data_IF_065360948129
#
_entry.id   IF_065360948129
#
_cell.length_a   1.000
_cell.length_b   1.000
_cell.length_c   1.000
_cell.angle_alpha   90.00
_cell.angle_beta   90.00
_cell.angle_gamma   90.00
#
_symmetry.space_group_name_H-M   'P 1'
#
loop_
_entity.id
_entity.type
_entity.pdbx_description
1 polymer ?
#
# COMPACT_ATOMS: atom_id res chain seq x y z
N UNK A 1 6.47 -22.81 -4.45
CA UNK A 1 6.84 -22.62 -4.05
C UNK A 1 6.94 -21.63 -4.59
N UNK A 2 6.57 -21.51 -4.79
CA UNK A 2 6.87 -21.17 -5.97
C UNK A 2 7.82 -19.69 -5.16
N UNK A 3 7.94 -20.36 -6.03
CA UNK A 3 9.11 -18.84 -6.55
C UNK A 3 9.28 -17.87 -5.55
N UNK A 4 10.07 -18.86 -4.48
CA UNK A 4 10.33 -17.97 -3.65
C UNK A 4 11.56 -17.28 -3.99
N UNK A 5 12.18 -16.41 -3.90
CA UNK A 5 13.50 -15.39 -4.64
C UNK A 5 14.40 -14.98 -3.38
N UNK A 6 15.44 -14.74 -3.38
CA UNK A 6 16.15 -14.64 -2.45
C UNK A 6 15.71 -13.17 -2.42
N UNK A 7 15.85 -12.12 -1.28
CA UNK A 7 15.95 -10.99 -1.20
C UNK A 7 16.72 -10.08 -2.00
N UNK A 8 18.10 -10.64 -2.36
CA UNK A 8 19.30 -9.80 -3.01
C UNK A 8 18.96 -10.19 -4.34
N UNK A 9 18.01 -10.90 -4.58
CA UNK A 9 17.85 -11.14 -6.03
C UNK A 9 17.07 -9.92 -7.03
N UNK A 10 17.47 -9.78 -8.32
CA UNK A 10 16.78 -9.08 -8.70
C UNK A 10 15.74 -9.68 -9.90
N UNK A 11 15.01 -9.14 -10.06
CA UNK A 11 13.65 -9.29 -10.70
C UNK A 11 13.53 -7.83 -11.81
N UNK A 12 14.12 -8.18 -13.29
CA UNK A 12 13.48 -7.02 -14.26
C UNK A 12 11.85 -6.98 -14.37
N UNK A 13 11.72 -6.30 -14.67
CA UNK A 13 9.93 -5.75 -15.31
C UNK A 13 9.98 -4.44 -15.60
N UNK A 14 9.19 -4.03 -17.37
CA UNK A 14 8.98 -3.02 -17.57
C UNK A 14 7.39 -2.35 -17.17
N UNK A 15 7.78 -1.57 -16.47
CA UNK A 15 6.30 -0.61 -16.34
C UNK A 15 6.18 0.66 -17.26
N UNK A 16 5.03 0.93 -17.96
CA UNK A 16 4.66 2.15 -18.56
C UNK A 16 4.05 3.21 -17.67
N UNK A 17 4.42 4.28 -17.04
CA UNK A 17 4.21 4.99 -16.17
C UNK A 17 3.46 6.47 -17.03
N UNK A 18 1.83 6.48 -16.42
CA UNK A 18 1.35 7.59 -17.21
C UNK A 18 2.25 9.07 -16.50
N UNK A 19 2.11 9.93 -17.98
CA UNK A 19 2.94 10.97 -17.63
C UNK A 19 3.12 11.54 -16.17
N UNK A 20 1.81 12.08 -15.86
CA UNK A 20 1.89 12.57 -14.58
C UNK A 20 2.52 11.60 -13.47
N UNK A 21 2.57 10.78 -13.27
CA UNK A 21 3.61 9.99 -12.55
C UNK A 21 4.94 10.33 -12.83
N UNK A 22 5.56 10.08 -13.97
CA UNK A 22 6.67 9.79 -14.71
C UNK A 22 7.45 11.55 -14.31
N UNK A 23 6.91 12.40 -14.62
CA UNK A 23 6.71 14.00 -13.86
C UNK A 23 7.39 14.24 -12.85
N UNK A 24 6.26 13.31 -11.60
CA UNK A 24 6.13 13.84 -10.36
C UNK A 24 7.86 12.82 -9.46
N UNK A 25 7.83 10.99 -10.60
CA UNK A 25 8.96 10.88 -9.86
C UNK A 25 10.08 11.42 -10.63
N UNK A 26 10.36 12.32 -11.36
CA UNK A 26 11.46 12.69 -12.04
C UNK A 26 12.00 13.86 -10.96
N UNK A 27 10.84 14.97 -10.83
CA UNK A 27 10.76 15.85 -9.71
C UNK A 27 11.73 15.16 -8.53
N UNK A 28 11.08 14.18 -7.81
CA UNK A 28 11.43 13.41 -6.41
C UNK A 28 12.90 13.11 -7.00
N UNK A 29 13.18 12.45 -8.05
CA UNK A 29 14.46 12.03 -8.08
C UNK A 29 15.76 12.89 -7.93
N UNK A 30 15.38 14.37 -8.62
CA UNK A 30 16.17 15.30 -8.57
C UNK A 30 16.47 16.35 -7.19
N UNK A 31 15.11 16.11 -6.86
CA UNK A 31 15.17 16.58 -5.38
C UNK A 31 16.38 15.97 -4.30
N UNK A 32 16.13 14.64 -4.60
CA UNK A 32 16.76 13.43 -3.60
C UNK A 32 18.25 13.35 -4.01
N UNK A 33 18.64 13.44 -5.44
CA UNK A 33 19.74 13.80 -6.36
C UNK A 33 20.28 12.03 -6.48
N UNK A 34 19.24 11.31 -6.57
CA UNK A 34 19.34 9.57 -6.62
C UNK A 34 18.50 9.21 -7.94
N UNK A 35 18.82 8.53 -9.04
CA UNK A 35 18.45 7.51 -9.92
C UNK A 35 17.15 7.65 -9.96
N UNK A 36 16.19 7.78 -11.10
CA UNK A 36 15.01 7.52 -11.36
C UNK A 36 14.58 6.06 -10.40
N UNK A 37 15.36 5.08 -11.16
CA UNK A 37 15.36 3.62 -10.83
C UNK A 37 15.25 3.48 -9.13
N UNK A 38 16.30 4.36 -8.73
CA UNK A 38 16.02 3.97 -7.30
C UNK A 38 14.82 4.70 -6.60
N UNK A 39 14.86 6.03 -6.91
CA UNK A 39 13.56 6.43 -6.46
C UNK A 39 12.08 5.48 -6.69
N UNK A 40 11.86 5.10 -7.86
CA UNK A 40 10.48 4.18 -8.07
C UNK A 40 10.64 2.99 -7.17
N UNK A 41 11.94 2.36 -6.60
CA UNK A 41 12.32 1.39 -5.91
C UNK A 41 12.15 1.56 -4.63
N UNK A 42 12.23 2.95 -3.99
CA UNK A 42 11.86 2.94 -3.08
C UNK A 42 10.25 3.48 -2.71
N UNK A 43 9.40 4.53 -3.29
CA UNK A 43 8.39 4.19 -3.76
C UNK A 43 7.73 3.57 -3.80
N UNK A 44 7.93 2.31 -4.11
CA UNK A 44 7.34 1.06 -4.38
C UNK A 44 7.20 0.35 -2.78
N UNK A 45 8.49 0.43 -2.58
CA UNK A 45 8.81 -0.44 -1.14
C UNK A 45 8.05 0.28 -0.17
N UNK A 46 7.64 1.91 -0.43
CA UNK A 46 7.07 2.12 0.92
C UNK A 46 5.25 1.84 0.15
N UNK A 47 5.29 2.18 -0.68
CA UNK A 47 4.21 1.71 -1.02
C UNK A 47 3.24 0.51 -0.79
N UNK A 48 4.08 -0.78 -1.03
CA UNK A 48 3.87 -2.31 -0.49
C UNK A 48 3.69 -1.52 1.36
N UNK A 49 4.26 -1.46 2.05
CA UNK A 49 4.31 -1.37 3.41
C UNK A 49 3.25 -0.61 3.89
N UNK A 50 2.77 0.91 3.02
CA UNK A 50 1.53 1.30 3.39
C UNK A 50 0.70 0.05 3.14
N UNK A 51 0.35 -0.17 1.78
CA UNK A 51 -1.17 -1.08 1.51
C UNK A 51 -0.65 -2.70 2.81
N UNK A 52 0.06 -2.85 3.08
CA UNK A 52 0.44 -4.20 4.14
C UNK A 52 -0.19 -3.91 5.31
N UNK A 53 0.14 -2.33 5.91
CA UNK A 53 -0.50 -2.14 7.45
C UNK A 53 -1.59 -1.37 6.80
N UNK A 54 -2.63 -1.31 5.92
CA UNK A 54 -3.85 -1.29 5.61
C UNK A 54 -4.56 -2.49 5.87
N UNK A 55 -3.99 -3.65 5.15
CA UNK A 55 -4.84 -4.46 4.66
C UNK A 55 -4.80 -5.11 6.44
N UNK A 56 -3.58 -5.23 7.66
CA UNK A 56 -3.30 -5.56 9.14
C UNK A 56 -4.98 -4.66 9.33
N UNK A 57 -4.71 -3.40 9.07
CA UNK A 57 -5.46 -3.03 10.05
C UNK A 57 -7.81 -3.40 9.57
N UNK A 58 -7.43 -3.28 8.49
CA UNK A 58 -8.69 -3.75 7.69
C UNK A 58 -9.08 -4.96 8.51
N UNK A 59 -8.48 -5.65 8.49
CA UNK A 59 -8.75 -7.09 8.71
C UNK A 59 -8.51 -7.00 10.93
N UNK A 60 -8.05 -6.84 10.93
CA UNK A 60 -8.30 -6.44 12.67
C UNK A 60 -9.36 -5.60 13.02
N UNK A 61 -9.88 -4.85 12.31
CA UNK A 61 -11.29 -4.09 12.34
C UNK A 61 -12.35 -4.98 11.94
N UNK A 62 -12.28 -5.79 10.84
CA UNK A 62 -13.28 -6.79 10.66
C UNK A 62 -13.21 -7.97 11.43
N UNK A 63 -12.86 -8.37 12.52
CA UNK A 63 -12.30 -9.33 13.00
C UNK A 63 -13.46 -8.83 14.80
N UNK A 64 -13.41 -7.06 14.80
CA UNK A 64 -13.39 -6.51 15.84
C UNK A 64 -14.92 -6.24 15.66
N UNK A 65 -15.76 -6.39 14.83
CA UNK A 65 -17.00 -5.89 14.05
C UNK A 65 -17.78 -7.45 14.17
N UNK A 66 -16.94 -8.84 13.68
CA UNK A 66 -17.94 -10.01 14.49
C UNK A 66 -17.79 -10.17 15.24
N UNK A 67 -17.07 -9.42 16.38
CA UNK A 67 -16.88 -10.03 17.78
C UNK A 67 -17.74 -9.31 18.70
N UNK A 68 -18.40 -7.96 17.67
CA UNK A 68 -18.83 -6.70 18.58
C UNK A 68 -20.16 -7.67 18.84
N UNK A 69 -20.84 -7.01 20.31
CA UNK A 69 -22.15 -7.83 20.55
C UNK A 69 -23.11 -6.11 21.29
N UNK A 70 -22.49 -4.69 20.97
CA UNK A 70 -22.99 -4.01 21.12
C UNK A 70 -23.46 -3.31 20.21
N UNK A 71 -24.68 -3.05 20.71
CA UNK A 71 -25.58 -2.30 18.84
C UNK A 71 -24.46 -1.31 18.39
N UNK A 72 -24.37 -0.51 19.44
CA UNK A 72 -23.45 0.68 19.17
C UNK A 72 -22.36 1.02 18.58
N UNK A 73 -20.99 -0.15 19.24
CA UNK A 73 -20.05 -0.41 18.87
C UNK A 73 -20.29 -1.18 17.73
N UNK A 74 -21.13 -2.02 17.55
CA UNK A 74 -21.09 -2.30 16.08
C UNK A 74 -21.36 -1.97 15.05
N UNK A 75 -22.19 -0.60 14.99
CA UNK A 75 -22.18 0.48 13.75
C UNK A 75 -21.45 0.76 13.51
N UNK A 76 -20.54 1.68 14.81
CA UNK A 76 -19.55 2.33 14.32
C UNK A 76 -18.42 1.30 13.73
N UNK A 77 -17.76 0.28 14.08
CA UNK A 77 -17.07 -0.45 13.51
C UNK A 77 -17.38 -0.70 11.69
N UNK A 78 -18.83 -0.60 11.79
CA UNK A 78 -19.16 -0.90 10.50
C UNK A 78 -19.19 0.09 9.43
N UNK A 79 -19.36 1.47 9.90
CA UNK A 79 -19.17 2.08 9.30
C UNK A 79 -17.62 2.75 8.80
N UNK A 80 -16.38 2.47 10.23
CA UNK A 80 -15.27 2.53 9.83
C UNK A 80 -14.60 1.53 8.57
N UNK A 81 -15.64 0.28 9.03
CA UNK A 81 -14.73 -0.73 7.69
C UNK A 81 -15.39 0.09 6.53
N UNK A 82 -16.80 0.36 5.87
CA UNK A 82 -17.11 1.04 4.96
C UNK A 82 -16.29 2.26 3.86
N UNK A 83 -15.91 2.78 5.28
CA UNK A 83 -15.15 3.90 4.57
C UNK A 83 -13.44 3.28 4.20
N UNK A 84 -13.22 2.06 5.03
CA UNK A 84 -11.53 1.82 4.49
C UNK A 84 -11.79 1.40 2.96
N UNK A 85 -12.90 0.68 2.73
CA UNK A 85 -13.28 -0.47 1.77
C UNK A 85 -13.53 0.19 0.51
N UNK A 86 -14.82 1.36 0.75
CA UNK A 86 -14.48 2.61 -0.37
C UNK A 86 -13.85 3.26 -0.49
N UNK A 87 -13.12 3.53 0.56
CA UNK A 87 -11.98 4.77 0.54
C UNK A 87 -13.19 5.77 0.37
N UNK A 88 -12.00 7.41 0.36
CA UNK A 88 -12.62 8.47 0.74
C UNK A 88 -12.06 9.55 -0.15
#
# INVERSE_FOLDING_TARGET
MEGVLAREEVVRRSISLPGEIAVKVDKIAGERRVSVNRTLVDLLRDAIEAYEQRRIAFLELADRFQKATDPIESERLREELARMTFGS
#
